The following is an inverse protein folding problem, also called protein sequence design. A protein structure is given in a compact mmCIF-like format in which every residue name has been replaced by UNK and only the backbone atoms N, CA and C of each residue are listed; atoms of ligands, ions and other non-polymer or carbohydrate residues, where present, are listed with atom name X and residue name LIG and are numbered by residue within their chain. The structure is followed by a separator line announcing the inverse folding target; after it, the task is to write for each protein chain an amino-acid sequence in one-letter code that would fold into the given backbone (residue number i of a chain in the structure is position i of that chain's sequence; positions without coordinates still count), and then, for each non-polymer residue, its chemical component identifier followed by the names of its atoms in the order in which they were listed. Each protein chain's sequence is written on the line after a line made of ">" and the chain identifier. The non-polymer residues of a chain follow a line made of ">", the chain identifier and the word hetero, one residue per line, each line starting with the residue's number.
data_IF_797044514758
#
_entry.id   IF_797044514758
#
_cell.length_a   1.000
_cell.length_b   1.000
_cell.length_c   1.000
_cell.angle_alpha   90.00
_cell.angle_beta   90.00
_cell.angle_gamma   90.00
#
_symmetry.space_group_name_H-M   'P 1'
#
loop_
_entity.id
_entity.type
_entity.pdbx_description
1 polymer ?
#
# COMPACT_ATOMS: atom_id res chain seq x y z
N UNK A 1 -19.70 -24.79 24.99
CA UNK A 1 -19.54 -23.63 24.15
C UNK A 1 -18.32 -22.98 25.06
N UNK A 2 -16.98 -22.54 24.73
CA UNK A 2 -16.53 -21.66 25.12
C UNK A 2 -16.66 -20.11 24.87
N UNK A 3 -17.35 -19.62 26.01
CA UNK A 3 -17.92 -18.14 25.57
C UNK A 3 -16.58 -17.05 25.91
N UNK A 4 -16.56 -16.23 25.25
CA UNK A 4 -15.37 -15.05 25.19
C UNK A 4 -15.84 -13.59 25.26
N UNK A 5 -15.90 -13.22 26.48
CA UNK A 5 -16.02 -11.63 26.72
C UNK A 5 -15.35 -10.85 25.64
N UNK A 6 -16.08 -10.26 24.74
CA UNK A 6 -15.79 -9.65 24.11
C UNK A 6 -14.46 -7.99 24.09
N UNK A 7 -14.56 -8.08 25.55
CA UNK A 7 -13.39 -6.73 26.31
C UNK A 7 -12.14 -7.70 26.34
N UNK A 8 -11.92 -8.82 26.16
CA UNK A 8 -10.92 -9.55 26.34
C UNK A 8 -10.28 -9.93 25.03
N UNK A 9 -11.37 -10.12 23.80
CA UNK A 9 -10.79 -9.81 22.10
C UNK A 9 -9.99 -8.64 21.94
N UNK A 10 -11.20 -7.44 22.71
CA UNK A 10 -10.41 -6.23 22.29
C UNK A 10 -8.80 -6.09 23.15
N UNK A 11 -8.94 -6.39 24.30
CA UNK A 11 -7.47 -5.88 25.16
C UNK A 11 -6.48 -7.04 24.05
N UNK A 12 -6.34 -7.74 23.60
CA UNK A 12 -5.84 -8.90 23.01
C UNK A 12 -5.28 -8.73 20.72
N UNK A 13 -6.84 -7.41 20.59
CA UNK A 13 -6.39 -7.23 19.68
C UNK A 13 -5.49 -5.61 19.50
N UNK A 14 -5.90 -5.34 20.59
CA UNK A 14 -4.60 -3.89 20.78
C UNK A 14 -3.93 -4.03 21.20
N UNK A 15 -2.99 -5.32 22.28
CA UNK A 15 -1.89 -5.64 22.56
C UNK A 15 -1.10 -6.35 20.98
N UNK A 16 -1.26 -7.08 20.02
CA UNK A 16 -1.50 -7.57 19.12
C UNK A 16 -1.02 -6.50 18.05
N UNK A 17 -2.00 -5.34 18.26
CA UNK A 17 -1.78 -4.41 16.76
C UNK A 17 -0.12 -3.17 17.51
N UNK A 18 0.41 -3.24 18.85
CA UNK A 18 1.04 -2.78 19.14
C UNK A 18 2.43 -3.39 18.68
N UNK A 19 2.55 -4.91 19.50
CA UNK A 19 3.74 -5.43 18.87
C UNK A 19 3.80 -5.83 17.47
N UNK A 20 3.07 -5.36 16.47
CA UNK A 20 3.22 -5.29 14.93
C UNK A 20 3.33 -4.25 14.60
N UNK A 21 3.20 -3.31 15.29
CA UNK A 21 3.29 -1.92 15.00
C UNK A 21 5.41 -1.41 15.71
N UNK A 22 5.26 -1.85 16.51
CA UNK A 22 6.95 -1.93 16.82
C UNK A 22 8.06 -2.86 16.25
N UNK A 23 7.43 -3.97 15.43
CA UNK A 23 7.82 -4.67 14.66
C UNK A 23 8.56 -4.09 13.41
N UNK A 24 7.53 -3.40 13.00
CA UNK A 24 7.38 -2.72 11.41
C UNK A 24 8.08 -1.53 11.70
N UNK A 25 8.13 -0.92 12.89
CA UNK A 25 9.47 0.02 13.18
C UNK A 25 10.76 -0.32 13.62
N UNK A 26 10.90 -1.16 13.95
CA UNK A 26 11.92 -1.67 14.14
C UNK A 26 12.66 -1.55 12.57
N UNK A 27 12.45 -2.07 11.62
CA UNK A 27 12.62 -2.24 10.15
C UNK A 27 12.87 -0.71 9.71
N UNK A 28 11.16 -0.25 9.47
CA UNK A 28 11.54 1.17 8.74
C UNK A 28 11.24 2.24 10.29
N UNK A 29 11.87 2.99 10.76
CA UNK A 29 11.68 3.78 11.78
C UNK A 29 10.81 4.69 11.71
N UNK A 30 10.25 5.03 10.59
CA UNK A 30 9.64 6.18 9.71
C UNK A 30 7.93 5.62 9.72
N UNK A 31 7.69 4.28 9.97
CA UNK A 31 6.68 3.48 9.75
C UNK A 31 5.49 3.86 10.39
N UNK A 32 4.14 4.07 9.46
CA UNK A 32 2.83 4.38 9.81
C UNK A 32 2.05 3.79 9.42
N UNK A 33 0.85 3.21 10.06
CA UNK A 33 0.00 2.18 9.67
C UNK A 33 -0.77 3.10 7.90
N UNK A 34 -0.79 2.11 6.90
CA UNK A 34 -1.35 2.58 5.58
C UNK A 34 -0.25 3.41 5.38
N UNK A 35 1.05 3.54 5.41
CA UNK A 35 1.96 3.52 4.79
C UNK A 35 2.37 2.59 3.49
N UNK A 36 2.50 3.44 2.40
CA UNK A 36 2.92 1.92 1.22
C UNK A 36 4.64 2.16 1.38
N UNK A 37 5.08 0.53 0.86
CA UNK A 37 6.02 0.60 1.45
C UNK A 37 7.01 1.23 -0.16
N UNK A 38 5.98 0.98 -1.33
CA UNK A 38 6.37 1.80 -2.67
C UNK A 38 5.42 3.11 -3.08
N UNK A 39 6.21 3.93 -2.87
CA UNK A 39 5.57 5.24 -3.14
C UNK A 39 5.67 5.49 -4.67
N UNK A 40 7.17 4.80 -5.32
CA UNK A 40 6.84 4.29 -6.85
C UNK A 40 5.92 3.37 -7.09
N UNK A 41 5.53 4.47 -8.15
CA UNK A 41 3.90 3.64 -8.87
C UNK A 41 5.07 1.86 -9.64
N UNK A 42 4.41 0.53 -9.57
CA UNK A 42 4.23 -0.22 -10.17
C UNK A 42 4.81 -0.12 -11.68
N UNK A 43 5.81 0.14 -12.31
CA UNK A 43 6.51 0.36 -13.10
C UNK A 43 5.98 -0.80 -14.09
N UNK A 44 4.82 -0.88 -14.53
CA UNK A 44 4.62 -2.15 -16.12
C UNK A 44 4.93 -1.34 -17.04
N UNK A 45 6.20 -2.41 -17.73
CA UNK A 45 6.72 -1.96 -19.10
C UNK A 45 5.85 -2.20 -20.19
N UNK A 46 4.33 -2.68 -19.94
CA UNK A 46 3.39 -3.20 -21.08
C UNK A 46 2.76 -1.72 -20.98
N UNK A 47 2.29 -1.24 -19.76
CA UNK A 47 1.25 -0.10 -19.38
C UNK A 47 2.22 0.87 -19.78
N UNK A 48 3.21 1.67 -19.25
CA UNK A 48 4.01 2.55 -19.62
C UNK A 48 4.32 2.33 -21.36
N UNK A 49 4.58 1.51 -22.10
CA UNK A 49 4.49 1.45 -23.70
C UNK A 49 3.17 1.90 -24.27
N UNK A 50 2.19 1.42 -23.91
CA UNK A 50 0.70 1.65 -24.50
C UNK A 50 0.51 2.95 -23.77
N UNK A 51 1.21 3.98 -23.29
CA UNK A 51 0.82 4.96 -22.66
C UNK A 51 1.87 6.06 -23.71
N UNK A 52 2.72 5.75 -24.24
CA UNK A 52 3.70 6.70 -24.71
C UNK A 52 2.85 6.29 -26.18
N UNK A 53 2.38 5.12 -26.66
CA UNK A 53 1.99 4.90 -28.01
C UNK A 53 0.56 6.27 -27.83
N UNK A 54 -0.37 6.37 -27.18
CA UNK A 54 -1.14 6.91 -26.36
C UNK A 54 -1.28 8.40 -26.96
N UNK A 55 0.20 8.50 -26.28
CA UNK A 55 0.71 10.02 -26.26
C UNK A 55 1.32 10.47 -27.79
N UNK A 56 1.66 9.50 -28.77
CA UNK A 56 2.32 9.65 -29.90
C UNK A 56 1.02 10.09 -30.97
N UNK A 57 0.28 9.08 -30.61
CA UNK A 57 -1.16 9.01 -31.49
C UNK A 57 -2.08 10.47 -31.08
N UNK A 58 -2.13 11.30 -29.95
CA UNK A 58 -2.76 12.38 -29.54
C UNK A 58 -1.56 13.25 -30.23
N UNK A 59 -0.51 13.12 -30.01
CA UNK A 59 0.41 14.21 -30.89
C UNK A 59 0.28 14.77 -32.56
N UNK A 60 0.42 13.25 -32.97
CA UNK A 60 -0.27 13.15 -34.58
C UNK A 60 -1.57 13.61 -34.94
N UNK A 61 -2.57 13.62 -34.08
CA UNK A 61 -3.43 14.23 -34.45
C UNK A 61 -4.01 15.76 -34.10
N UNK A 62 -2.98 16.09 -32.99
CA UNK A 62 -3.52 17.84 -32.69
C UNK A 62 -1.89 18.20 -34.10
N UNK A 63 -1.39 18.09 -34.41
CA UNK A 63 -0.70 18.74 -35.71
C UNK A 63 -0.62 18.20 -36.92
N UNK A 64 -1.76 17.32 -37.39
CA UNK A 64 -2.32 17.38 -38.73
C UNK A 64 -3.63 18.26 -39.13
#
# INVERSE_FOLDING_TARGET
>A
MKTAKLSDIRKRNAERRERGLQAAKRVNPSYYPGMRAFDKPRNNPEKQRILEELQEREYDLQHK
#
